data_IF_419938979761
#
_entry.id   IF_419938979761
#
_cell.length_a   1.000
_cell.length_b   1.000
_cell.length_c   1.000
_cell.angle_alpha   90.00
_cell.angle_beta   90.00
_cell.angle_gamma   90.00
#
_symmetry.space_group_name_H-M   'P 1'
#
loop_
_entity.id
_entity.type
_entity.pdbx_description
1 polymer ?
#
# COMPACT_ATOMS: atom_id res chain seq x y z
N UNK A 1 -23.66 15.52 -62.81
CA UNK A 1 -24.08 16.48 -62.00
C UNK A 1 -24.92 15.95 -60.91
N UNK A 2 -26.00 14.58 -60.68
CA UNK A 2 -26.55 14.87 -59.25
C UNK A 2 -25.73 13.84 -58.41
N UNK A 3 -25.55 12.65 -59.44
CA UNK A 3 -24.38 11.63 -59.03
C UNK A 3 -23.07 12.10 -58.62
N UNK A 4 -22.68 13.36 -58.89
CA UNK A 4 -21.24 13.49 -58.43
C UNK A 4 -21.38 14.79 -57.20
N UNK A 5 -22.52 15.36 -56.96
CA UNK A 5 -22.90 15.90 -55.85
C UNK A 5 -23.00 14.88 -54.59
N UNK A 6 -23.60 13.94 -54.77
CA UNK A 6 -24.28 13.06 -53.53
C UNK A 6 -22.72 12.56 -53.66
N UNK A 7 -21.84 12.02 -54.31
CA UNK A 7 -20.54 11.31 -54.48
C UNK A 7 -19.24 12.22 -53.19
N UNK A 8 -19.53 13.54 -53.48
CA UNK A 8 -18.66 14.75 -52.48
C UNK A 8 -19.55 14.81 -51.35
N UNK A 9 -20.68 14.46 -51.51
CA UNK A 9 -21.68 15.02 -50.05
C UNK A 9 -21.15 13.45 -49.19
N UNK A 10 -21.02 12.45 -49.52
CA UNK A 10 -20.75 11.28 -48.87
C UNK A 10 -19.32 11.25 -48.44
N UNK A 11 -18.17 11.95 -49.16
CA UNK A 11 -16.60 11.98 -48.82
C UNK A 11 -16.64 12.93 -47.67
N UNK A 12 -17.18 14.28 -48.08
CA UNK A 12 -17.35 15.30 -47.04
C UNK A 12 -17.83 14.76 -45.17
N UNK A 13 -18.95 13.80 -45.59
CA UNK A 13 -19.33 12.99 -44.40
C UNK A 13 -18.19 12.47 -43.48
N UNK A 14 -18.09 11.31 -44.77
CA UNK A 14 -17.00 10.77 -44.41
C UNK A 14 -15.39 11.42 -43.50
N UNK A 15 -15.07 12.45 -44.61
CA UNK A 15 -14.22 13.07 -43.75
C UNK A 15 -14.30 13.80 -42.10
N UNK A 16 -15.95 14.70 -42.22
CA UNK A 16 -16.08 15.22 -40.78
C UNK A 16 -16.45 13.62 -39.59
N UNK A 17 -17.07 12.63 -40.19
CA UNK A 17 -16.87 11.56 -39.12
C UNK A 17 -15.80 11.28 -38.71
N UNK A 18 -14.78 11.08 -39.36
CA UNK A 18 -13.01 10.63 -39.27
C UNK A 18 -12.64 11.22 -38.44
N UNK A 19 -13.01 12.74 -38.44
CA UNK A 19 -12.50 13.84 -37.38
C UNK A 19 -12.93 13.95 -36.38
N UNK A 20 -14.37 13.74 -36.37
CA UNK A 20 -15.29 13.82 -35.32
C UNK A 20 -14.41 12.61 -33.93
N UNK A 21 -14.25 11.17 -34.77
CA UNK A 21 -13.96 10.27 -33.92
C UNK A 21 -12.39 10.37 -33.53
N UNK A 22 -11.43 11.47 -34.00
CA UNK A 22 -10.18 11.04 -33.79
C UNK A 22 -10.25 12.20 -32.58
N UNK A 23 -10.66 13.43 -32.89
CA UNK A 23 -10.87 14.25 -31.93
C UNK A 23 -11.23 13.80 -30.20
N UNK A 24 -12.45 12.78 -30.56
CA UNK A 24 -12.59 12.15 -29.49
C UNK A 24 -11.97 11.03 -28.80
N UNK A 25 -11.30 10.33 -29.73
CA UNK A 25 -10.13 9.79 -29.19
C UNK A 25 -9.36 10.15 -28.22
N UNK A 26 -8.85 11.04 -28.54
CA UNK A 26 -7.51 12.05 -28.52
C UNK A 26 -8.07 12.64 -26.85
N UNK A 27 -9.37 13.21 -26.66
CA UNK A 27 -9.78 13.57 -25.48
C UNK A 27 -9.72 12.29 -24.56
N UNK A 28 -10.75 11.40 -24.92
CA UNK A 28 -10.13 9.57 -23.94
C UNK A 28 -9.28 9.88 -23.53
N UNK A 29 -7.94 9.64 -24.23
CA UNK A 29 -6.94 9.65 -24.01
C UNK A 29 -6.02 10.34 -23.22
N UNK A 30 -6.68 11.74 -23.75
CA UNK A 30 -5.79 12.71 -23.20
C UNK A 30 -6.99 13.21 -21.29
N UNK A 31 -7.50 12.27 -20.82
CA UNK A 31 -8.27 12.71 -19.84
C UNK A 31 -8.45 11.57 -18.76
N UNK A 32 -8.20 9.95 -19.74
CA UNK A 32 -8.86 8.96 -19.04
C UNK A 32 -7.38 8.14 -18.27
N UNK A 33 -6.28 8.37 -18.40
CA UNK A 33 -5.07 7.78 -18.29
C UNK A 33 -4.53 8.76 -16.80
N UNK A 34 -4.67 10.02 -16.89
CA UNK A 34 -4.19 10.74 -15.89
C UNK A 34 -5.38 10.62 -14.69
N UNK A 35 -6.95 10.44 -15.17
CA UNK A 35 -7.74 10.11 -14.15
C UNK A 35 -7.52 8.78 -13.54
N UNK A 36 -7.16 7.84 -14.40
CA UNK A 36 -6.76 6.05 -13.71
C UNK A 36 -5.82 6.23 -13.12
N UNK A 37 -4.72 7.45 -13.52
CA UNK A 37 -3.68 7.42 -12.49
C UNK A 37 -4.04 7.75 -11.21
N UNK A 38 -4.67 9.14 -11.09
CA UNK A 38 -4.61 10.06 -10.05
C UNK A 38 -5.80 9.08 -8.70
N UNK A 39 -6.57 8.10 -9.16
CA UNK A 39 -7.25 7.82 -8.71
C UNK A 39 -6.19 6.29 -8.15
N UNK A 40 -5.48 5.63 -8.75
CA UNK A 40 -4.27 4.71 -8.26
C UNK A 40 -4.01 5.48 -6.95
N UNK A 41 -3.14 6.81 -6.86
CA UNK A 41 -2.46 7.70 -5.77
C UNK A 41 -3.12 7.62 -4.84
N UNK A 42 -4.16 7.94 -5.22
CA UNK A 42 -5.57 8.33 -4.03
C UNK A 42 -5.66 6.77 -3.54
N UNK A 43 -6.18 6.16 -4.08
CA UNK A 43 -6.36 4.76 -3.40
C UNK A 43 -5.33 4.18 -2.50
N UNK A 44 -4.24 4.46 -2.79
CA UNK A 44 -2.64 3.69 -2.18
C UNK A 44 -2.42 4.51 -0.82
N UNK A 45 -2.53 6.18 -0.94
CA UNK A 45 -2.79 6.99 -0.49
C UNK A 45 -4.02 6.56 0.90
N UNK A 46 -5.06 6.24 0.82
CA UNK A 46 -6.05 5.91 1.58
C UNK A 46 -5.56 4.27 2.59
N UNK A 47 -5.03 3.45 1.85
CA UNK A 47 -4.51 2.40 1.88
C UNK A 47 -3.36 2.57 2.80
N UNK A 48 -2.90 3.41 2.96
CA UNK A 48 -1.65 3.77 4.14
C UNK A 48 -2.15 4.47 4.88
N UNK A 49 -2.86 5.35 5.10
CA UNK A 49 -3.68 5.93 6.16
C UNK A 49 -4.69 5.26 6.81
N UNK A 50 -5.23 4.27 5.82
CA UNK A 50 -5.87 3.26 7.18
C UNK A 50 -5.03 1.79 8.09
N UNK A 51 -4.13 2.05 7.25
CA UNK A 51 -2.99 1.41 7.94
C UNK A 51 -2.08 1.77 9.26
N UNK A 52 -1.79 3.25 9.25
CA UNK A 52 -1.69 4.23 10.47
C UNK A 52 -2.49 4.21 11.29
N UNK A 53 -3.84 4.43 10.98
CA UNK A 53 -4.66 4.76 11.57
C UNK A 53 -5.04 3.25 12.62
N UNK A 54 -5.14 1.56 12.18
CA UNK A 54 -4.99 0.99 13.11
C UNK A 54 -4.08 0.07 14.06
N UNK A 55 -2.83 1.08 13.10
CA UNK A 55 -1.22 0.92 14.26
C UNK A 55 -1.74 1.77 15.50
N UNK A 56 -2.16 3.34 15.26
CA UNK A 56 -2.00 3.94 15.80
C UNK A 56 -3.46 3.92 17.47
N UNK A 57 -4.15 3.19 16.91
CA UNK A 57 -5.06 2.32 17.64
C UNK A 57 -4.81 1.14 18.30
N UNK A 58 -3.93 0.55 17.96
CA UNK A 58 -3.71 -1.26 18.43
C UNK A 58 -2.34 -0.57 19.83
N UNK A 59 -1.40 0.63 19.37
CA UNK A 59 -0.66 1.02 20.41
C UNK A 59 -1.36 2.24 21.39
N UNK A 60 -2.38 2.67 21.31
CA UNK A 60 -2.96 2.95 22.23
C UNK A 60 -4.26 2.19 23.14
N UNK A 61 -4.36 1.31 22.91
CA UNK A 61 -5.23 0.17 23.73
C UNK A 61 -3.71 -0.33 24.24
N UNK A 62 -2.54 -1.04 23.62
CA UNK A 62 -1.62 -1.60 24.73
C UNK A 62 -1.21 -0.32 25.46
N UNK A 63 -0.69 0.85 25.32
CA UNK A 63 -0.79 1.51 26.44
C UNK A 63 -1.79 1.63 27.73
N UNK A 64 -2.78 1.91 27.29
CA UNK A 64 -4.18 1.99 28.00
C UNK A 64 -4.08 -0.03 29.12
N UNK A 65 -3.65 -0.53 28.40
CA UNK A 65 -3.43 -2.09 29.07
C UNK A 65 -2.41 -2.10 29.47
N UNK A 66 -1.37 -1.69 29.35
CA UNK A 66 -0.44 -1.77 30.31
C UNK A 66 -0.17 -0.20 31.71
N UNK A 67 -0.97 0.47 31.60
CA UNK A 67 -1.45 1.47 32.58
C UNK A 67 -2.39 0.46 33.53
N UNK A 68 -3.35 -0.22 33.40
CA UNK A 68 -4.21 -1.29 33.98
C UNK A 68 -3.07 -2.43 34.82
N UNK A 69 -2.11 -2.93 33.80
CA UNK A 69 -0.74 -3.73 34.55
C UNK A 69 -1.50 -5.07 33.98
N UNK A 70 -2.11 -5.36 32.67
CA UNK A 70 -3.26 -5.83 32.06
C UNK A 70 -2.22 -5.83 30.76
N UNK A 71 -1.78 -7.50 30.49
CA UNK A 71 -1.43 -7.54 28.99
C UNK A 71 -1.84 -7.05 27.84
N UNK A 72 -1.22 -6.90 26.52
CA UNK A 72 -1.42 -5.89 25.88
C UNK A 72 -1.99 -6.58 25.17
N UNK A 73 -2.76 -5.64 23.91
CA UNK A 73 -3.22 -6.64 23.09
C UNK A 73 -2.12 -7.01 21.70
N UNK A 74 -2.12 -8.04 21.06
CA UNK A 74 -1.58 -8.26 19.92
C UNK A 74 -1.58 -7.31 19.21
N UNK A 75 -0.20 -6.50 18.66
CA UNK A 75 -0.15 -5.79 17.73
C UNK A 75 -0.35 -6.95 16.20
N UNK A 76 -0.85 -7.11 15.24
CA UNK A 76 -1.29 -7.59 14.50
C UNK A 76 -0.67 -7.10 13.22
N UNK A 77 0.26 -7.53 12.10
CA UNK A 77 0.80 -7.39 11.16
C UNK A 77 -0.02 -6.40 10.48
N UNK A 78 0.41 -5.09 9.84
CA UNK A 78 -0.97 -4.30 8.81
C UNK A 78 0.14 -4.90 7.55
N UNK A 79 -1.15 -6.21 6.75
CA UNK A 79 -0.81 -6.19 5.55
C UNK A 79 0.10 -6.22 4.59
N UNK A 80 0.54 -7.45 3.96
CA UNK A 80 1.44 -7.49 3.38
C UNK A 80 2.03 -8.28 3.07
N UNK A 81 1.33 -9.95 3.75
CA UNK A 81 2.04 -10.97 3.66
C UNK A 81 3.04 -10.94 5.49
N UNK A 82 2.30 -11.95 6.72
CA UNK A 82 3.19 -12.58 7.69
C UNK A 82 3.68 -13.57 6.71
N UNK A 83 5.03 -13.88 6.41
CA UNK A 83 5.29 -14.73 5.63
C UNK A 83 4.75 -15.79 6.17
N UNK A 84 4.11 -17.09 6.05
CA UNK A 84 3.21 -17.95 6.69
C UNK A 84 3.91 -18.78 7.78
N UNK A 85 5.74 -18.45 7.42
CA UNK A 85 6.97 -19.02 7.47
C UNK A 85 6.61 -18.40 9.35
N UNK A 86 6.72 -16.88 9.38
CA UNK A 86 6.80 -16.55 10.61
C UNK A 86 6.10 -16.74 12.01
N UNK A 87 6.87 -17.47 12.93
CA UNK A 87 6.48 -17.57 14.12
C UNK A 87 5.34 -16.53 14.70
N UNK A 88 4.81 -16.65 15.43
CA UNK A 88 3.78 -15.38 16.22
C UNK A 88 4.86 -15.20 17.53
N UNK A 89 4.63 -13.94 17.74
CA UNK A 89 5.33 -13.23 19.24
C UNK A 89 4.98 -13.05 20.54
N UNK A 90 5.09 -13.88 21.59
CA UNK A 90 3.78 -13.34 22.41
C UNK A 90 5.16 -12.81 23.22
N UNK A 91 6.11 -13.12 23.60
CA UNK A 91 7.05 -12.95 24.80
C UNK A 91 8.25 -12.20 24.01
N UNK A 92 9.10 -11.31 25.66
CA UNK A 92 10.72 -11.26 25.44
C UNK A 92 11.15 -12.77 25.16
N UNK A 93 10.93 -13.85 25.51
CA UNK A 93 11.33 -15.06 25.14
C UNK A 93 11.54 -15.44 23.63
N UNK A 94 10.09 -14.81 22.93
CA UNK A 94 10.17 -15.47 21.82
C UNK A 94 10.97 -14.85 21.19
N UNK A 95 10.80 -13.23 20.86
CA UNK A 95 12.28 -12.42 20.49
C UNK A 95 13.67 -12.80 20.66
N UNK A 96 13.92 -13.52 22.20
CA UNK A 96 15.16 -13.92 22.01
C UNK A 96 15.27 -15.25 21.31
N UNK A 97 14.37 -15.89 20.86
CA UNK A 97 15.04 -17.35 20.03
C UNK A 97 15.41 -17.40 18.18
N UNK A 98 14.49 -15.52 17.94
CA UNK A 98 14.71 -15.21 16.57
C UNK A 98 15.93 -15.16 16.25
N UNK A 99 15.94 -15.84 14.79
CA UNK A 99 16.94 -15.36 14.05
C UNK A 99 17.54 -14.28 13.59
N UNK A 100 18.77 -14.27 13.31
CA UNK A 100 18.63 -12.02 12.21
C UNK A 100 17.62 -11.71 11.30
N UNK A 101 17.80 -13.02 10.12
CA UNK A 101 16.61 -12.89 9.17
C UNK A 101 15.43 -12.73 9.59
N UNK A 102 14.85 -13.68 10.61
CA UNK A 102 13.23 -13.07 10.90
C UNK A 102 12.67 -11.89 11.99
N UNK A 103 13.89 -11.67 13.03
CA UNK A 103 13.92 -10.02 13.03
C UNK A 103 14.04 -9.06 12.13
N UNK A 104 14.44 -9.10 10.92
CA UNK A 104 14.45 -8.43 9.73
C UNK A 104 13.19 -8.40 8.99
N UNK A 105 12.82 -9.37 9.01
CA UNK A 105 11.36 -9.24 8.44
C UNK A 105 10.15 -8.91 9.42
N UNK A 106 10.64 -9.24 10.39
CA UNK A 106 9.19 -8.46 11.49
C UNK A 106 9.85 -6.89 11.02
N UNK A 107 11.06 -6.54 11.58
CA UNK A 107 11.23 -4.73 11.17
C UNK A 107 10.66 -4.56 9.94
N UNK A 108 10.83 -4.87 9.04
CA UNK A 108 10.52 -4.89 7.38
C UNK A 108 8.95 -4.65 7.42
N UNK A 109 8.27 -5.65 7.68
CA UNK A 109 6.84 -5.97 8.28
C UNK A 109 5.96 -4.97 9.24
N UNK A 110 6.74 -3.92 10.04
CA UNK A 110 6.16 -2.63 10.86
C UNK A 110 6.42 -1.63 10.56
N UNK A 111 6.91 -1.70 9.00
CA UNK A 111 7.66 -0.57 8.67
C UNK A 111 8.49 0.21 9.26
N UNK A 112 9.44 -0.28 10.14
CA UNK A 112 10.49 0.67 11.06
C UNK A 112 12.06 0.13 10.61
N UNK A 113 12.26 1.53 9.59
CA UNK A 113 13.33 1.68 9.56
C UNK A 113 14.62 1.35 10.02
N UNK A 114 15.41 0.34 9.64
CA UNK A 114 16.39 -0.45 9.88
C UNK A 114 17.52 -0.74 9.29
N UNK A 115 18.73 -1.28 10.02
CA UNK A 115 20.07 -1.40 8.22
C UNK A 115 20.45 -2.72 8.90
N UNK A 116 20.18 -3.86 7.88
CA UNK A 116 19.74 -5.31 8.46
C UNK A 116 21.78 -5.93 8.73
N UNK A 117 22.71 -4.67 8.44
CA UNK A 117 23.64 -5.21 8.43
C UNK A 117 23.72 -5.31 9.85
N UNK A 118 23.44 -4.20 10.68
CA UNK A 118 23.18 -4.16 12.07
C UNK A 118 23.32 -5.44 13.04
N UNK A 119 24.37 -5.95 13.97
CA UNK A 119 24.66 -6.87 14.89
C UNK A 119 22.90 -7.33 15.68
N UNK A 120 22.72 -8.39 15.46
CA UNK A 120 21.64 -8.96 16.36
C UNK A 120 20.99 -9.13 17.51
N UNK A 121 21.98 -8.29 18.25
CA UNK A 121 21.29 -7.77 19.44
C UNK A 121 20.55 -5.96 19.12
N UNK A 122 21.28 -5.80 18.18
CA UNK A 122 20.76 -4.34 18.23
C UNK A 122 18.97 -4.16 17.49
N UNK A 123 19.01 -5.17 16.63
CA UNK A 123 17.80 -5.09 16.13
C UNK A 123 17.15 -6.29 16.50
N UNK A 124 16.98 -7.10 17.51
CA UNK A 124 16.30 -7.47 18.90
C UNK A 124 15.94 -5.91 19.69
N UNK A 125 16.61 -5.04 20.09
CA UNK A 125 16.29 -4.37 20.92
C UNK A 125 15.67 -3.61 20.64
N UNK A 126 15.88 -3.21 18.78
CA UNK A 126 14.92 -2.42 18.09
C UNK A 126 13.58 -2.79 17.88
N UNK A 127 13.70 -4.18 17.61
CA UNK A 127 12.44 -5.48 17.73
C UNK A 127 11.43 -4.98 19.46
N UNK A 128 12.02 -5.12 20.33
CA UNK A 128 11.49 -4.84 21.67
C UNK A 128 10.95 -3.91 21.65
N UNK A 129 11.43 -2.72 21.37
CA UNK A 129 11.03 -1.47 21.32
C UNK A 129 10.05 -0.76 20.60
N UNK A 130 9.84 -1.65 19.44
CA UNK A 130 8.69 -1.17 18.81
C UNK A 130 7.18 -2.34 18.96
N UNK A 131 7.59 -3.34 19.69
CA UNK A 131 6.24 -4.08 20.67
C UNK A 131 6.27 -3.71 21.59
N UNK A 132 6.80 -2.89 22.69
CA UNK A 132 6.89 -2.72 23.82
C UNK A 132 6.90 -3.47 24.78
N UNK A 133 8.02 -4.75 24.59
CA UNK A 133 7.93 -5.17 25.61
C UNK A 133 9.45 -4.99 26.60
#
# INVERSE_FOLDING_TARGET
>A
MLQEQRIKITEALDQALSGFVKDMSQVLDQNFDPLVKDMQETNDSLVVLGRQMRMNRLVSINFKMSQMGMEGAHIPFIIGEIPDDLRRIYSLSDIAKLRKAEIVEYLRGYDVPHDPTNRKAKLKQQLRGTLRF
#
